data_IF_123886620435
#
_entry.id   IF_123886620435
#
_cell.length_a   1.000
_cell.length_b   1.000
_cell.length_c   1.000
_cell.angle_alpha   90.00
_cell.angle_beta   90.00
_cell.angle_gamma   90.00
#
_symmetry.space_group_name_H-M   'P 1'
#
loop_
_entity.id
_entity.type
_entity.pdbx_description
1 polymer ?
#
# COMPACT_ATOMS: atom_id res chain seq x y z
N UNK A 1 -1.38 8.30 22.98
CA UNK A 1 -0.11 8.01 22.16
C UNK A 1 -0.41 8.00 20.71
N UNK A 2 0.70 8.54 20.24
CA UNK A 2 0.79 8.53 17.81
C UNK A 2 2.03 7.45 18.12
N UNK A 3 1.04 7.08 16.75
CA UNK A 3 2.29 5.91 15.90
C UNK A 3 2.27 6.28 14.49
N UNK A 4 2.67 5.84 13.89
CA UNK A 4 2.86 6.46 12.05
C UNK A 4 3.94 4.69 11.79
N UNK A 5 3.85 4.71 10.73
CA UNK A 5 3.93 3.37 9.95
C UNK A 5 4.22 4.17 8.42
N UNK A 6 5.20 5.04 7.86
CA UNK A 6 5.62 5.38 6.09
C UNK A 6 6.28 4.23 5.75
N UNK A 7 5.59 3.78 4.67
CA UNK A 7 6.33 2.54 3.59
C UNK A 7 6.41 3.34 1.82
N UNK A 8 7.65 3.90 1.53
CA UNK A 8 7.95 3.68 0.20
C UNK A 8 9.09 3.35 -0.29
N UNK A 9 9.00 2.83 -1.86
CA UNK A 9 9.42 2.03 -2.54
C UNK A 9 9.85 2.51 -4.17
N UNK A 10 10.98 2.75 -4.55
CA UNK A 10 11.51 3.19 -5.44
C UNK A 10 11.92 1.82 -6.70
N UNK A 11 12.34 0.86 -5.88
CA UNK A 11 13.33 0.66 -6.11
C UNK A 11 12.87 -1.00 -6.02
N UNK A 12 12.30 -1.13 -7.53
CA UNK A 12 11.22 -2.77 -7.67
C UNK A 12 12.20 -3.28 -8.80
N UNK A 13 12.42 -4.38 -9.39
CA UNK A 13 13.35 -5.23 -10.40
C UNK A 13 12.86 -4.55 -11.44
N UNK A 14 11.29 -4.71 -11.67
CA UNK A 14 10.94 -5.04 -12.91
C UNK A 14 10.50 -3.09 -13.35
N UNK A 15 10.04 -2.66 -12.34
CA UNK A 15 9.60 -1.27 -12.81
C UNK A 15 10.10 0.05 -11.62
N UNK A 16 11.43 0.30 -12.01
CA UNK A 16 11.56 1.14 -10.70
C UNK A 16 10.35 2.61 -10.65
N UNK A 17 10.55 3.11 -9.40
CA UNK A 17 9.71 4.04 -9.38
C UNK A 17 10.61 5.63 -9.03
N UNK A 18 10.10 6.71 -8.89
CA UNK A 18 10.80 7.82 -8.34
C UNK A 18 10.07 8.68 -7.84
N UNK A 19 10.47 9.11 -6.38
CA UNK A 19 9.43 9.77 -5.44
C UNK A 19 8.77 9.15 -4.50
N UNK A 20 8.67 8.28 -4.58
CA UNK A 20 7.83 7.34 -3.01
C UNK A 20 9.06 7.39 -1.92
N UNK A 21 9.99 7.24 -1.97
CA UNK A 21 10.98 7.68 -0.57
C UNK A 21 10.83 9.07 -0.20
N UNK A 22 10.78 10.09 -1.23
CA UNK A 22 10.74 11.16 -0.74
C UNK A 22 9.50 11.96 -0.04
N UNK A 23 7.82 10.99 -0.65
CA UNK A 23 6.93 11.57 -0.34
C UNK A 23 7.00 11.05 0.97
N UNK A 24 7.35 9.68 1.46
CA UNK A 24 7.12 8.99 2.86
C UNK A 24 8.42 10.40 3.80
N UNK A 25 9.40 10.51 3.59
CA UNK A 25 10.05 11.75 4.24
C UNK A 25 9.32 13.06 4.13
N UNK A 26 8.98 13.72 3.58
CA UNK A 26 8.01 14.60 3.39
C UNK A 26 6.89 14.62 4.77
N UNK A 27 5.99 13.30 4.02
CA UNK A 27 4.85 12.87 5.36
C UNK A 27 5.55 12.76 7.08
N UNK A 28 6.60 12.25 6.93
CA UNK A 28 7.14 12.21 8.10
C UNK A 28 7.54 13.61 8.76
N UNK A 29 8.56 14.33 7.78
CA UNK A 29 8.99 15.95 8.48
C UNK A 29 7.14 16.77 8.85
N UNK A 30 6.01 15.96 7.59
CA UNK A 30 4.57 17.04 8.31
C UNK A 30 3.82 16.48 9.51
N UNK A 31 3.91 15.27 9.69
CA UNK A 31 3.93 14.59 11.20
C UNK A 31 4.39 14.48 12.08
N UNK A 32 5.60 15.79 11.95
CA UNK A 32 6.25 15.93 13.51
C UNK A 32 5.87 17.29 13.40
N UNK A 33 6.32 18.21 12.32
CA UNK A 33 5.82 19.55 12.40
C UNK A 33 4.64 20.22 12.82
N UNK A 34 3.40 19.72 12.12
CA UNK A 34 2.32 19.86 11.79
C UNK A 34 0.92 19.15 12.55
N UNK A 35 1.17 17.87 13.25
CA UNK A 35 0.71 16.72 13.34
C UNK A 35 1.46 16.52 14.90
N UNK A 36 2.29 16.75 15.84
CA UNK A 36 2.64 17.02 17.27
C UNK A 36 2.80 15.55 17.10
N UNK A 37 3.67 14.38 15.84
CA UNK A 37 4.60 13.00 16.17
C UNK A 37 5.92 13.30 16.78
N UNK A 38 6.53 12.24 17.52
CA UNK A 38 7.33 12.40 18.00
C UNK A 38 8.17 11.54 16.96
N UNK A 39 9.47 11.97 16.38
CA UNK A 39 10.46 11.14 16.05
C UNK A 39 10.27 9.25 16.03
N UNK A 40 10.59 9.06 17.26
CA UNK A 40 10.57 8.24 17.91
C UNK A 40 9.11 6.89 17.74
N UNK A 41 7.88 7.77 17.43
CA UNK A 41 6.46 7.27 16.96
C UNK A 41 6.07 6.98 15.55
N UNK A 42 7.30 7.09 14.69
CA UNK A 42 7.40 6.88 13.05
C UNK A 42 8.36 5.77 13.14
N UNK A 43 7.83 5.20 12.30
CA UNK A 43 8.41 3.80 11.25
C UNK A 43 8.22 3.95 10.21
N UNK A 44 9.44 3.91 9.13
CA UNK A 44 9.87 4.35 8.06
C UNK A 44 10.47 2.74 7.26
N UNK A 45 9.59 2.57 6.34
CA UNK A 45 10.51 1.35 5.68
C UNK A 45 10.88 1.38 4.38
N UNK A 46 11.81 1.48 3.96
CA UNK A 46 12.22 2.24 2.17
C UNK A 46 12.82 0.79 1.29
N UNK A 47 12.56 0.89 0.34
CA UNK A 47 13.01 -0.08 -0.67
C UNK A 47 12.95 -1.26 -0.15
N UNK A 48 14.44 -1.94 -0.23
CA UNK A 48 14.71 -3.39 0.03
C UNK A 48 14.53 -3.83 1.52
N UNK A 49 14.13 -2.80 2.44
CA UNK A 49 13.69 -3.19 3.75
C UNK A 49 11.91 -3.10 3.63
N UNK A 50 11.11 -2.52 2.98
CA UNK A 50 9.73 -2.78 2.60
C UNK A 50 9.33 -4.23 2.00
N UNK A 51 9.41 -5.37 2.60
CA UNK A 51 9.27 -6.60 2.67
C UNK A 51 8.04 -6.82 2.63
N UNK A 52 7.20 -8.00 2.43
CA UNK A 52 5.75 -8.09 2.64
C UNK A 52 5.63 -8.30 4.25
N UNK A 53 6.85 -9.14 4.25
CA UNK A 53 7.02 -9.88 6.45
C UNK A 53 7.11 -8.75 7.19
N UNK A 54 8.07 -7.27 6.47
CA UNK A 54 7.99 -6.40 7.29
C UNK A 54 6.89 -5.27 7.19
N UNK A 55 6.55 -5.37 6.47
CA UNK A 55 5.20 -4.08 6.06
C UNK A 55 4.13 -4.85 7.33
N UNK A 56 3.58 -6.25 7.02
CA UNK A 56 2.45 -7.11 8.15
C UNK A 56 3.36 -6.79 9.69
N UNK A 57 4.29 -6.56 9.62
CA UNK A 57 5.26 -7.20 11.43
C UNK A 57 5.14 -5.45 11.66
N UNK A 58 5.37 -4.08 10.97
CA UNK A 58 5.14 -3.37 11.28
C UNK A 58 3.80 -2.60 11.30
N UNK A 59 2.55 -2.99 10.80
CA UNK A 59 1.22 -2.81 10.57
C UNK A 59 0.49 -3.49 12.37
N UNK A 60 1.45 -4.64 12.48
CA UNK A 60 1.00 -5.20 14.07
C UNK A 60 1.76 -4.32 15.10
N UNK A 61 2.87 -3.68 15.03
CA UNK A 61 3.03 -2.98 15.71
C UNK A 61 2.33 -1.44 16.17
N UNK A 62 1.50 -1.00 14.49
CA UNK A 62 1.38 0.50 14.75
C UNK A 62 -0.20 0.56 15.54
N UNK A 63 -1.33 -0.51 15.37
CA UNK A 63 -2.21 -1.36 16.51
C UNK A 63 -1.26 -1.43 17.99
N UNK A 64 -0.55 -2.50 17.95
CA UNK A 64 -0.49 -3.01 19.56
C UNK A 64 -0.66 -1.71 20.67
N UNK A 65 -1.27 -1.68 21.50
CA UNK A 65 -1.17 -1.27 22.69
C UNK A 65 -1.98 0.03 22.45
N UNK A 66 -2.45 0.64 21.35
CA UNK A 66 -3.48 1.22 21.13
C UNK A 66 -4.95 1.35 21.85
N UNK A 67 -5.07 3.02 22.20
CA UNK A 67 -6.74 2.87 22.61
C UNK A 67 -7.27 4.09 22.32
N UNK A 68 -8.43 4.02 22.85
CA UNK A 68 -9.49 5.10 22.06
C UNK A 68 -8.82 6.34 22.83
N UNK A 69 -8.99 7.47 21.52
CA UNK A 69 -8.47 9.16 21.38
C UNK A 69 -6.65 8.86 21.10
N UNK A 70 -6.37 7.98 20.99
CA UNK A 70 -4.91 7.58 20.34
C UNK A 70 -5.09 7.56 19.01
N UNK A 71 -3.87 8.21 18.09
CA UNK A 71 -4.28 8.67 16.44
C UNK A 71 -2.92 8.04 16.08
N UNK A 72 -3.17 6.97 15.15
CA UNK A 72 -2.50 6.05 14.32
C UNK A 72 -2.45 6.01 12.79
N UNK A 73 -1.34 6.56 11.73
CA UNK A 73 -1.06 7.02 10.99
C UNK A 73 -0.53 5.96 9.86
N UNK A 74 -0.81 5.42 8.86
CA UNK A 74 -0.28 4.21 8.03
C UNK A 74 -0.19 5.41 6.29
N UNK A 75 1.19 5.31 5.63
CA UNK A 75 1.16 5.58 4.48
C UNK A 75 2.06 4.38 3.91
N UNK A 76 1.32 4.37 2.52
CA UNK A 76 2.12 3.51 1.45
C UNK A 76 2.20 3.91 -0.12
N UNK A 77 3.43 4.54 -0.12
CA UNK A 77 3.94 4.88 -1.52
C UNK A 77 4.62 4.11 -2.33
N UNK A 78 4.12 3.22 -3.61
CA UNK A 78 4.88 2.51 -4.28
C UNK A 78 3.74 1.44 -5.50
N UNK A 79 4.26 0.77 -6.20
CA UNK A 79 3.16 -0.02 -7.00
C UNK A 79 1.86 -0.50 -6.34
N UNK A 80 0.80 -0.60 -6.80
CA UNK A 80 -0.18 -1.82 -6.54
C UNK A 80 -0.43 -2.39 -8.24
N UNK A 81 -1.69 -3.11 -7.73
CA UNK A 81 -2.01 -3.89 -9.09
C UNK A 81 -3.50 -4.68 -8.89
N UNK A 82 -4.07 -5.33 -9.58
CA UNK A 82 -5.01 -6.35 -9.16
C UNK A 82 -4.97 -7.34 -10.18
N UNK A 83 -5.85 -8.53 -9.29
CA UNK A 83 -5.55 -9.70 -9.86
C UNK A 83 -6.87 -10.38 -9.41
N UNK A 84 -7.01 -11.32 -10.39
CA UNK A 84 -8.44 -12.34 -10.56
C UNK A 84 -8.84 -13.01 -9.15
N UNK A 85 -9.64 -12.26 -8.55
CA UNK A 85 -10.35 -13.09 -7.07
C UNK A 85 -10.28 -14.68 -7.13
N UNK A 86 -10.00 -15.15 -6.04
CA UNK A 86 -9.99 -16.22 -5.54
C UNK A 86 -11.25 -16.84 -5.12
N UNK A 87 -12.31 -15.33 -4.39
CA UNK A 87 -13.28 -16.10 -3.89
C UNK A 87 -14.61 -15.45 -4.48
N UNK A 88 -15.76 -16.53 -4.78
CA UNK A 88 -16.63 -15.99 -5.80
C UNK A 88 -17.81 -15.40 -4.92
N UNK A 89 -17.40 -14.64 -3.74
CA UNK A 89 -18.37 -13.90 -3.19
C UNK A 89 -18.09 -12.52 -2.70
N UNK A 90 -16.88 -12.08 -2.99
CA UNK A 90 -16.53 -10.64 -2.12
C UNK A 90 -16.23 -9.66 -3.12
N UNK A 91 -16.48 -9.25 -4.30
CA UNK A 91 -16.12 -8.82 -5.54
C UNK A 91 -16.87 -8.49 -6.54
N UNK A 92 -17.40 -7.41 -6.87
CA UNK A 92 -18.73 -7.07 -7.65
C UNK A 92 -17.82 -6.98 -9.37
N UNK A 93 -16.48 -6.81 -9.67
CA UNK A 93 -15.84 -7.11 -10.42
C UNK A 93 -14.74 -8.16 -10.74
N UNK A 94 -14.95 -8.99 -9.79
CA UNK A 94 -14.19 -10.12 -9.66
C UNK A 94 -12.41 -9.91 -9.61
N UNK A 95 -12.05 -8.84 -8.99
CA UNK A 95 -10.77 -8.59 -8.86
C UNK A 95 -10.51 -8.06 -7.67
N UNK A 96 -9.59 -8.64 -6.68
CA UNK A 96 -8.83 -8.37 -5.55
C UNK A 96 -7.69 -7.10 -5.89
N UNK A 97 -7.63 -6.29 -4.91
CA UNK A 97 -6.60 -4.81 -5.28
C UNK A 97 -5.62 -5.70 -4.10
N UNK A 98 -4.15 -4.90 -4.53
CA UNK A 98 -2.81 -5.15 -3.40
C UNK A 98 -2.11 -4.36 -3.55
N UNK A 99 -1.19 -3.87 -2.80
CA UNK A 99 -0.21 -3.42 -2.91
C UNK A 99 1.14 -4.11 -2.74
N UNK A 100 1.68 -3.75 -4.15
CA UNK A 100 3.03 -4.77 -4.32
C UNK A 100 4.77 -4.13 -3.36
N UNK A 101 4.98 -5.51 -2.22
CA UNK A 101 6.30 -5.09 -1.52
C UNK A 101 7.04 -4.65 -2.31
N UNK A 102 8.42 -4.45 -1.70
CA UNK A 102 10.21 -4.97 -2.52
C UNK A 102 10.12 -6.60 -3.40
N UNK A 103 9.74 -7.19 -2.35
CA UNK A 103 9.42 -8.96 -2.79
C UNK A 103 8.69 -8.98 -3.44
N UNK A 104 7.75 -8.31 -4.10
CA UNK A 104 6.15 -8.96 -5.02
C UNK A 104 6.74 -9.46 -5.98
N UNK A 105 6.33 -10.26 -6.63
CA UNK A 105 6.85 -10.59 -8.14
C UNK A 105 5.50 -11.77 -8.85
N UNK A 106 5.48 -11.66 -9.77
CA UNK A 106 4.10 -12.82 -10.66
C UNK A 106 4.96 -13.64 -10.86
N UNK A 107 4.59 -14.77 -10.59
CA UNK A 107 4.73 -16.24 -10.37
C UNK A 107 4.00 -16.70 -11.56
N UNK A 108 4.56 -17.48 -13.00
CA UNK A 108 3.86 -17.76 -14.29
C UNK A 108 2.52 -19.05 -13.91
N UNK A 109 2.64 -19.78 -12.92
CA UNK A 109 2.15 -20.78 -12.60
C UNK A 109 1.08 -20.17 -10.74
N UNK A 110 1.34 -20.16 -10.14
CA UNK A 110 1.08 -19.75 -8.78
C UNK A 110 -0.12 -18.44 -9.01
N UNK A 111 0.20 -17.44 -9.87
CA UNK A 111 -0.20 -15.93 -9.71
C UNK A 111 0.42 -15.15 -9.76
N UNK A 112 0.65 -14.66 -8.08
CA UNK A 112 1.40 -13.87 -7.30
C UNK A 112 2.39 -14.10 -6.24
N UNK A 113 2.92 -13.78 -6.19
CA UNK A 113 4.36 -13.91 -4.70
C UNK A 113 3.92 -12.84 -3.99
N UNK A 114 4.26 -12.84 -2.34
CA UNK A 114 4.69 -11.10 -1.77
C UNK A 114 3.50 -10.52 -1.97
N UNK A 115 2.06 -10.03 -2.61
CA UNK A 115 1.44 -9.47 -2.52
C UNK A 115 1.16 -8.70 -1.19
N UNK A 116 0.44 -8.33 -0.92
CA UNK A 116 -0.53 -7.75 0.27
C UNK A 116 -2.09 -7.37 -0.17
N UNK A 117 -2.84 -8.08 -0.47
CA UNK A 117 -4.13 -7.91 -0.60
C UNK A 117 -4.79 -6.83 0.21
N UNK A 118 -5.82 -6.52 -0.44
CA UNK A 118 -6.59 -5.32 0.63
C UNK A 118 -7.53 -5.87 1.43
N UNK A 119 -8.15 -7.20 1.38
CA UNK A 119 -8.47 -7.84 2.33
C UNK A 119 -7.92 -8.53 3.29
N UNK A 120 -6.43 -8.88 3.38
CA UNK A 120 -5.40 -8.98 4.06
C UNK A 120 -5.14 -7.65 5.09
N UNK A 121 -5.63 -6.50 4.15
CA UNK A 121 -4.85 -4.90 5.30
C UNK A 121 -6.18 -4.84 5.90
N UNK A 122 -7.62 -5.20 5.30
CA UNK A 122 -8.88 -5.23 6.26
C UNK A 122 -8.87 -6.03 7.15
N UNK A 123 -8.33 -7.30 7.67
CA UNK A 123 -8.80 -7.70 8.65
C UNK A 123 -7.48 -7.25 9.34
N UNK A 124 -6.66 -7.29 9.14
CA UNK A 124 -5.13 -6.10 10.60
C UNK A 124 -6.53 -5.00 10.83
N UNK A 125 -7.11 -3.96 10.00
CA UNK A 125 -7.38 -3.27 10.48
C UNK A 125 -8.88 -3.06 11.64
N UNK A 126 -9.37 -4.31 11.05
CA UNK A 126 -10.28 -4.73 11.66
C UNK A 126 -9.92 -5.09 13.81
N UNK A 127 -8.76 -5.05 13.72
CA UNK A 127 -7.97 -5.37 14.91
C UNK A 127 -7.81 -3.81 15.74
N UNK A 128 -8.13 -3.20 15.06
CA UNK A 128 -7.82 -1.46 15.24
C UNK A 128 -9.10 -1.08 16.54
N UNK A 129 -9.31 -1.08 17.76
CA UNK A 129 -9.36 -0.40 18.91
C UNK A 129 -10.76 0.69 18.49
N UNK A 130 -11.78 0.24 18.90
CA UNK A 130 -12.88 1.32 18.45
C UNK A 130 -12.39 2.84 19.40
N UNK A 131 -12.85 3.82 18.69
CA UNK A 131 -12.14 5.22 19.09
C UNK A 131 -10.92 5.75 18.78
N UNK A 132 -9.87 5.00 18.55
CA UNK A 132 -8.42 5.16 17.75
C UNK A 132 -8.84 5.67 16.52
N UNK A 133 -8.36 7.17 16.43
CA UNK A 133 -7.60 7.60 15.62
C UNK A 133 -7.42 7.44 14.34
N UNK A 134 -7.38 6.29 13.15
CA UNK A 134 -6.79 6.08 11.87
C UNK A 134 -6.99 6.85 11.35
N UNK A 135 -5.85 7.09 10.50
CA UNK A 135 -5.67 7.49 8.85
C UNK A 135 -4.93 6.45 8.00
N UNK A 136 -5.32 5.98 7.03
CA UNK A 136 -4.80 5.27 5.92
C UNK A 136 -4.68 6.37 4.38
N UNK A 137 -3.29 6.16 3.83
CA UNK A 137 -2.93 6.84 2.95
C UNK A 137 -2.35 6.12 1.85
N UNK A 138 -3.08 5.60 0.73
CA UNK A 138 -2.41 4.54 -0.43
C UNK A 138 -2.13 5.11 -1.34
N UNK A 139 -1.16 5.63 -1.98
CA UNK A 139 -0.22 6.34 -3.36
C UNK A 139 -0.04 5.38 -4.27
N UNK A 140 -0.51 4.46 -4.88
CA UNK A 140 -0.73 3.87 -5.69
C UNK A 140 -1.68 3.71 -6.63
N UNK A 141 -1.42 3.01 -7.79
CA UNK A 141 -2.48 2.86 -8.70
C UNK A 141 -3.39 1.67 -8.58
N UNK A 142 -4.00 1.08 -7.35
CA UNK A 142 -4.41 0.36 -7.25
C UNK A 142 -5.96 0.59 -7.62
N UNK A 143 -6.59 0.90 -8.59
CA UNK A 143 -8.03 1.72 -8.84
C UNK A 143 -8.41 1.25 -10.08
N UNK A 144 -9.23 0.53 -10.26
CA UNK A 144 -10.48 0.66 -10.93
C UNK A 144 -11.26 1.28 -9.92
N UNK A 145 -11.42 1.51 -8.87
CA UNK A 145 -12.64 2.17 -8.54
C UNK A 145 -12.56 3.69 -7.85
N UNK A 146 -10.76 4.21 -7.20
CA UNK A 146 -10.18 5.46 -6.89
C UNK A 146 -9.96 5.89 -8.34
N UNK A 147 -9.77 5.75 -9.36
CA UNK A 147 -9.30 6.54 -10.46
C UNK A 147 -10.15 7.17 -11.05
N UNK A 148 -11.53 6.95 -10.75
CA UNK A 148 -12.48 7.83 -11.66
C UNK A 148 -12.49 9.20 -11.47
N UNK A 149 -11.79 9.75 -10.42
CA UNK A 149 -11.73 11.04 -10.13
C UNK A 149 -10.73 12.10 -10.30
N UNK A 150 -9.58 11.57 -11.00
CA UNK A 150 -8.71 12.41 -11.40
C UNK A 150 -7.88 11.64 -12.89
N UNK A 151 -8.37 12.00 -13.97
CA UNK A 151 -8.13 12.20 -15.16
C UNK A 151 -7.20 13.50 -15.16
N UNK A 152 -6.18 14.04 -15.06
CA UNK A 152 -5.48 15.25 -15.35
C UNK A 152 -3.89 15.34 -14.88
N UNK A 153 -3.22 15.33 -15.52
CA UNK A 153 -1.99 15.93 -15.93
C UNK A 153 -0.75 14.42 -16.37
N UNK A 154 -0.43 14.74 -17.86
CA UNK A 154 0.45 13.97 -18.67
C UNK A 154 2.13 14.06 -18.05
N UNK A 155 2.13 13.81 -16.66
CA UNK A 155 3.96 13.55 -16.76
C UNK A 155 4.19 12.97 -15.33
N UNK A 156 2.97 12.12 -15.07
CA UNK A 156 3.09 11.14 -13.35
C UNK A 156 3.53 9.82 -14.05
N UNK A 157 4.86 9.30 -13.46
CA UNK A 157 5.07 7.82 -13.74
C UNK A 157 4.22 6.72 -12.97
N UNK A 158 3.35 6.13 -13.99
CA UNK A 158 2.87 4.81 -13.50
C UNK A 158 3.03 4.00 -12.44
N UNK A 159 2.49 4.05 -11.35
CA UNK A 159 2.61 2.67 -10.68
C UNK A 159 1.90 1.74 -10.29
N UNK A 160 1.26 1.82 -11.67
CA UNK A 160 0.57 0.26 -11.51
C UNK A 160 1.37 -0.68 -12.66
N UNK A 161 1.69 -2.34 -11.61
CA UNK A 161 2.42 -3.06 -12.47
C UNK A 161 0.84 -4.05 -13.20
N UNK A 162 1.46 -3.89 -14.68
CA UNK A 162 0.55 -4.55 -15.33
C UNK A 162 0.88 -6.18 -15.74
N UNK A 163 -0.12 -6.88 -15.34
CA UNK A 163 0.35 -8.53 -15.08
C UNK A 163 1.10 -9.15 -16.56
N UNK A 164 1.56 -10.01 -16.87
CA UNK A 164 2.18 -10.67 -17.73
C UNK A 164 1.48 -11.00 -19.23
N UNK A 165 0.19 -11.66 -18.28
CA UNK A 165 -0.75 -12.21 -19.07
C UNK A 165 -2.07 -11.46 -20.05
N UNK A 166 -1.98 -9.86 -19.45
CA UNK A 166 -2.55 -8.67 -20.48
C UNK A 166 -1.81 -7.95 -21.30
N UNK A 167 -0.05 -8.26 -21.27
CA UNK A 167 0.43 -8.01 -22.44
C UNK A 167 0.70 -8.70 -24.11
N UNK A 168 0.27 -10.21 -23.72
CA UNK A 168 -0.31 -11.26 -25.04
C UNK A 168 -1.61 -11.00 -25.06
N UNK A 169 -2.49 -9.53 -25.13
CA UNK A 169 -3.76 -9.48 -25.98
C UNK A 169 -4.74 -10.77 -25.26
N UNK A 170 -4.72 -11.48 -24.58
CA UNK A 170 -5.89 -12.18 -24.48
C UNK A 170 -6.65 -11.15 -22.61
N UNK A 171 -6.67 -10.40 -23.01
CA UNK A 171 -7.45 -9.25 -21.82
C UNK A 171 -7.58 -7.88 -22.35
N UNK A 172 -8.00 -7.00 -22.57
CA UNK A 172 -8.22 -5.71 -23.00
C UNK A 172 -8.64 -5.35 -21.90
N UNK A 173 -7.88 -3.99 -21.21
CA UNK A 173 -8.10 -2.92 -20.48
C UNK A 173 -9.55 -2.45 -20.73
N UNK A 174 -10.07 -2.13 -19.53
CA UNK A 174 -11.62 -1.21 -20.07
C UNK A 174 -11.30 0.01 -20.46
#
# INVERSE_FOLDING_TARGET
MNKALLVGINQYDLQPLKGCVNDIQDMSEFLIEKCEFQRKEIRKLTDFRATKAAILKRLKWLIKGTSAGDRIYFHYSGHGTQVASRSEDDEIDGMDELICPVDFSFNGESGIENGILDNELHKIFKEIPKGVHFIWVSDCCCSGTLTRAIRRNNNRQSRYLVPRRILHGEMRPP
#
